data_IF_819956815803
#
_entry.id   IF_819956815803
#
_cell.length_a   1.000
_cell.length_b   1.000
_cell.length_c   1.000
_cell.angle_alpha   90.00
_cell.angle_beta   90.00
_cell.angle_gamma   90.00
#
_symmetry.space_group_name_H-M   'P 1'
#
loop_
_entity.id
_entity.type
_entity.pdbx_description
1 polymer ?
#
# COMPACT_ATOMS: atom_id res chain seq x y z
N UNK A 1 7.42 -5.99 4.53
CA UNK A 1 7.35 -6.20 2.99
C UNK A 1 6.56 -7.10 2.32
N UNK A 2 6.70 -7.01 1.12
CA UNK A 2 5.25 -7.82 0.30
C UNK A 2 5.94 -8.69 -0.97
N UNK A 3 5.21 -9.78 -0.73
CA UNK A 3 5.88 -10.61 -1.55
C UNK A 3 4.38 -10.84 -2.75
N UNK A 4 4.91 -10.70 -4.19
CA UNK A 4 3.67 -11.01 -4.99
C UNK A 4 4.54 -12.02 -5.80
N UNK A 5 2.56 -12.81 -6.60
CA UNK A 5 3.08 -13.45 -7.53
C UNK A 5 2.94 -12.77 -9.09
N UNK A 6 1.53 -12.21 -9.13
CA UNK A 6 1.00 -11.10 -10.14
C UNK A 6 -0.01 -10.12 -9.40
N UNK A 7 0.58 -8.57 -10.11
CA UNK A 7 -0.88 -7.87 -9.41
C UNK A 7 -2.20 -8.38 -9.63
N UNK A 8 -2.78 -8.23 -8.67
CA UNK A 8 -3.80 -8.10 -7.96
C UNK A 8 -4.28 -7.51 -7.22
N UNK A 9 -5.25 -6.49 -7.69
CA UNK A 9 -6.04 -5.24 -6.85
C UNK A 9 -6.79 -5.65 -5.72
N UNK A 10 -7.16 -6.21 -5.77
CA UNK A 10 -8.10 -7.14 -4.71
C UNK A 10 -7.17 -7.66 -3.41
N UNK A 11 -6.44 -8.60 -3.64
CA UNK A 11 -5.27 -9.05 -2.90
C UNK A 11 -4.79 -7.42 -2.00
N UNK A 12 -4.14 -6.77 -3.36
CA UNK A 12 -3.25 -5.53 -2.43
C UNK A 12 -4.24 -4.80 -1.64
N UNK A 13 -5.51 -4.43 -2.33
CA UNK A 13 -6.40 -3.49 -1.36
C UNK A 13 -6.44 -4.22 0.34
N UNK A 14 -7.32 -5.57 0.33
CA UNK A 14 -7.86 -6.25 1.17
C UNK A 14 -6.35 -6.95 1.83
N UNK A 15 -5.38 -7.13 1.41
CA UNK A 15 -4.23 -7.75 1.93
C UNK A 15 -3.26 -5.95 3.00
N UNK A 16 -3.54 -4.84 2.38
CA UNK A 16 -3.17 -3.99 3.09
C UNK A 16 -3.89 -3.17 3.88
N UNK A 17 -5.59 -3.18 3.90
CA UNK A 17 -6.07 -3.07 4.75
C UNK A 17 -5.92 -4.16 6.18
N UNK A 18 -6.03 -5.39 5.75
CA UNK A 18 -5.94 -6.25 7.12
C UNK A 18 -4.75 -6.06 7.81
N UNK A 19 -3.68 -6.06 6.67
CA UNK A 19 -2.33 -6.14 7.33
C UNK A 19 -2.20 -4.68 8.31
N UNK A 20 -2.23 -3.72 8.15
CA UNK A 20 -2.67 -2.53 8.51
C UNK A 20 -3.26 -2.27 10.45
N UNK A 21 -4.53 -2.85 9.53
CA UNK A 21 -5.47 -3.10 10.63
C UNK A 21 -5.14 -3.95 11.70
N UNK A 22 -3.95 -4.52 11.47
CA UNK A 22 -3.39 -5.77 12.60
C UNK A 22 -2.48 -5.67 13.55
N UNK A 23 -1.70 -4.11 12.63
CA UNK A 23 -0.61 -3.46 13.46
C UNK A 23 -0.99 -3.22 15.29
N UNK A 24 0.40 -3.64 15.95
CA UNK A 24 0.18 -3.19 17.19
C UNK A 24 0.45 -1.89 17.03
N UNK A 25 0.27 -1.03 18.09
CA UNK A 25 0.25 0.36 18.42
C UNK A 25 2.28 0.93 17.96
N UNK A 26 3.04 -0.07 18.51
CA UNK A 26 4.39 0.02 18.24
C UNK A 26 4.30 -0.14 17.11
N UNK A 27 4.31 -1.26 16.26
CA UNK A 27 4.34 -1.73 15.08
C UNK A 27 4.05 -0.45 13.93
N UNK A 28 2.38 -0.04 14.54
CA UNK A 28 2.35 1.30 13.84
C UNK A 28 3.51 2.74 13.41
N UNK A 29 3.85 2.57 14.81
CA UNK A 29 5.04 3.58 15.11
C UNK A 29 6.20 3.12 14.51
N UNK A 30 6.88 2.15 13.99
CA UNK A 30 7.85 1.59 13.58
C UNK A 30 7.84 1.73 11.82
N UNK A 31 5.84 1.54 11.90
CA UNK A 31 5.67 1.59 10.36
C UNK A 31 5.63 3.47 9.78
N UNK A 32 5.35 4.11 10.49
CA UNK A 32 5.46 5.64 10.59
C UNK A 32 6.95 6.08 10.01
N UNK A 33 7.82 5.42 11.37
CA UNK A 33 9.57 5.55 10.92
C UNK A 33 9.73 5.15 9.37
N UNK A 34 9.54 4.25 9.26
CA UNK A 34 9.86 3.37 7.71
C UNK A 34 8.88 3.15 6.88
N UNK A 35 8.37 4.22 7.05
CA UNK A 35 6.91 4.36 5.68
C UNK A 35 7.79 4.25 4.11
N UNK A 36 8.35 5.14 3.89
CA UNK A 36 9.16 5.03 2.72
C UNK A 36 10.18 3.74 2.28
N UNK A 37 9.76 2.50 3.17
CA UNK A 37 10.80 1.22 3.14
C UNK A 37 10.16 -0.04 2.26
N UNK A 38 8.71 0.15 2.20
CA UNK A 38 7.97 -0.93 1.90
C UNK A 38 8.13 -1.45 0.76
N UNK A 39 8.86 -3.05 0.44
CA UNK A 39 9.39 -3.65 -0.39
C UNK A 39 7.91 -4.40 -1.24
N UNK A 40 8.27 -4.53 -2.66
CA UNK A 40 7.47 -5.43 -3.41
C UNK A 40 8.20 -6.50 -4.07
N UNK A 41 8.23 -7.80 -3.94
CA UNK A 41 9.25 -8.15 -4.30
C UNK A 41 8.51 -9.74 -5.30
N UNK A 42 9.02 -10.14 -6.27
CA UNK A 42 8.12 -11.00 -7.15
C UNK A 42 8.65 -12.37 -6.75
N UNK A 43 7.64 -13.29 -5.92
CA UNK A 43 7.89 -14.49 -5.85
C UNK A 43 6.58 -15.10 -5.93
N UNK A 44 6.09 -16.68 -4.90
CA UNK A 44 5.29 -17.35 -5.10
C UNK A 44 4.80 -17.62 -3.45
N UNK A 45 3.53 -16.51 -3.34
CA UNK A 45 3.26 -16.24 -1.45
C UNK A 45 2.50 -18.16 -1.18
N UNK A 46 1.99 -18.95 -1.66
CA UNK A 46 1.97 -20.02 -1.37
C UNK A 46 3.48 -20.61 -1.01
N UNK A 47 4.53 -20.56 -1.18
CA UNK A 47 5.17 -20.81 -0.71
C UNK A 47 6.52 -20.27 0.70
N UNK A 48 5.10 -19.20 1.12
CA UNK A 48 5.51 -18.79 2.40
C UNK A 48 4.51 -19.11 3.53
N UNK A 49 3.53 -19.73 2.95
CA UNK A 49 2.44 -20.56 3.60
C UNK A 49 3.07 -21.51 4.92
N UNK A 50 2.42 -21.41 6.03
CA UNK A 50 3.27 -22.37 7.28
C UNK A 50 4.63 -21.26 8.02
N UNK A 51 5.13 -20.53 7.14
CA UNK A 51 5.91 -19.48 7.60
C UNK A 51 5.34 -18.53 9.13
N UNK A 52 6.22 -18.61 9.84
CA UNK A 52 5.53 -17.64 10.52
C UNK A 52 5.85 -16.19 10.74
N UNK A 53 6.83 -16.06 9.46
CA UNK A 53 6.87 -14.40 9.29
C UNK A 53 5.73 -14.05 8.32
N UNK A 54 4.71 -14.71 8.00
CA UNK A 54 3.86 -14.16 6.81
C UNK A 54 2.23 -13.72 8.10
N UNK A 55 2.24 -12.47 7.68
CA UNK A 55 1.07 -11.74 8.78
C UNK A 55 -0.17 -11.72 8.29
N UNK A 56 -0.17 -11.65 7.07
CA UNK A 56 -1.26 -11.28 5.85
C UNK A 56 -1.34 -11.63 4.50
N UNK A 57 -2.10 -12.52 3.74
CA UNK A 57 -2.36 -13.28 2.64
C UNK A 57 -3.51 -12.22 2.64
N UNK A 58 -2.96 -11.75 1.12
CA UNK A 58 -4.45 -11.49 0.55
C UNK A 58 -5.19 -12.72 -0.47
N UNK A 59 -6.78 -11.89 -0.06
CA UNK A 59 -7.96 -12.98 -0.36
C UNK A 59 -7.76 -14.34 -1.28
N UNK A 60 -7.02 -13.51 -2.87
CA UNK A 60 -6.65 -14.84 -3.90
C UNK A 60 -5.18 -15.41 -3.95
N UNK A 61 -4.39 -15.27 -2.50
CA UNK A 61 -2.92 -15.73 -2.28
C UNK A 61 -2.30 -15.08 -3.35
N UNK A 62 -2.60 -13.85 -3.96
CA UNK A 62 -1.01 -13.38 -5.22
C UNK A 62 -0.18 -12.50 -4.19
N UNK A 63 -0.78 -11.63 -2.96
CA UNK A 63 0.06 -10.85 -2.10
C UNK A 63 -0.04 -11.33 -0.81
N UNK A 64 1.03 -11.39 -0.41
CA UNK A 64 1.61 -11.99 1.44
C UNK A 64 2.61 -10.77 1.84
N UNK A 65 2.00 -10.33 2.97
CA UNK A 65 2.73 -9.26 3.67
C UNK A 65 3.39 -10.21 4.93
N UNK A 66 4.88 -9.60 5.01
CA UNK A 66 5.82 -9.83 6.11
C UNK A 66 5.83 -9.62 7.49
N UNK A 67 5.30 -8.40 7.53
CA UNK A 67 5.47 -7.34 8.71
C UNK A 67 6.10 -6.29 8.34
N UNK A 68 6.22 -5.35 9.42
CA UNK A 68 7.11 -4.59 9.37
C UNK A 68 8.49 -5.17 9.93
N UNK A 69 9.99 -4.99 9.01
CA UNK A 69 10.78 -6.20 9.19
C UNK A 69 11.96 -4.81 9.50
N UNK A 70 12.56 -5.70 10.62
CA UNK A 70 14.00 -4.85 10.85
C UNK A 70 15.03 -5.34 9.62
N UNK A 71 15.13 -3.37 9.06
CA UNK A 71 15.78 -3.11 7.70
C UNK A 71 17.01 -3.83 8.26
N UNK A 72 18.05 -3.94 9.16
CA UNK A 72 19.46 -4.39 9.61
C UNK A 72 19.28 -5.75 9.34
N UNK A 73 18.36 -6.33 9.44
CA UNK A 73 18.04 -7.96 9.18
C UNK A 73 16.80 -8.35 8.59
N UNK A 74 16.56 -8.10 7.61
CA UNK A 74 15.94 -8.45 6.35
C UNK A 74 15.63 -10.17 6.43
N UNK A 75 14.51 -10.66 6.22
CA UNK A 75 14.69 -11.75 5.81
C UNK A 75 15.43 -12.63 4.79
N UNK A 76 16.12 -13.28 5.17
CA UNK A 76 17.42 -14.24 3.96
C UNK A 76 16.55 -14.78 2.89
N UNK A 77 14.70 -14.76 3.11
CA UNK A 77 14.04 -14.26 1.54
C UNK A 77 14.03 -13.42 0.88
N UNK A 78 14.21 -12.38 1.47
CA UNK A 78 14.91 -10.96 0.39
C UNK A 78 15.90 -10.95 -0.60
N UNK A 79 16.86 -11.75 -0.01
CA UNK A 79 17.54 -12.17 -0.57
C UNK A 79 17.68 -13.09 -2.15
N UNK A 80 16.99 -13.73 -2.22
CA UNK A 80 16.81 -15.04 -3.08
C UNK A 80 15.55 -14.08 -4.06
N UNK A 81 14.98 -12.81 -3.51
CA UNK A 81 13.82 -12.82 -4.39
C UNK A 81 14.02 -11.36 -5.16
N UNK A 82 13.52 -10.78 -6.74
CA UNK A 82 13.64 -9.51 -7.20
C UNK A 82 12.61 -8.84 -6.67
N UNK A 83 13.07 -7.72 -6.75
CA UNK A 83 12.05 -6.16 -6.42
C UNK A 83 11.07 -6.62 -7.87
N UNK A 84 9.97 -5.69 -7.30
CA UNK A 84 9.00 -6.04 -8.87
C UNK A 84 9.89 -4.16 -9.59
N UNK A 85 9.80 -4.46 -11.10
CA UNK A 85 10.03 -3.29 -11.28
C UNK A 85 9.11 -3.21 -12.62
N UNK A 86 9.08 -2.25 -13.98
CA UNK A 86 8.27 -2.29 -14.95
C UNK A 86 7.50 -1.36 -15.14
N UNK A 87 6.55 -1.34 -16.30
CA UNK A 87 5.72 -0.17 -16.49
C UNK A 87 4.51 -0.69 -15.92
N UNK A 88 3.69 0.27 -15.36
CA UNK A 88 2.36 0.05 -15.06
C UNK A 88 1.84 -0.29 -15.97
N UNK A 89 0.53 -1.94 -15.69
CA UNK A 89 -0.36 -2.24 -16.95
C UNK A 89 -1.23 -1.30 -17.17
N UNK A 90 -2.26 -1.19 -18.20
CA UNK A 90 -3.22 -1.01 -18.70
C UNK A 90 -4.27 -1.15 -17.01
N UNK A 91 -4.67 -0.18 -16.48
CA UNK A 91 -5.69 -0.87 -15.46
C UNK A 91 -7.20 0.41 -15.64
N UNK A 92 -8.06 -0.42 -15.22
CA UNK A 92 -9.74 -0.32 -15.55
C UNK A 92 -9.45 1.25 -14.57
N UNK A 93 -10.59 2.22 -15.50
CA UNK A 93 -11.30 3.28 -14.99
C UNK A 93 -11.18 3.74 -13.67
N UNK A 94 -12.18 2.53 -13.04
CA UNK A 94 -12.56 2.51 -11.87
C UNK A 94 -12.84 1.20 -11.51
N UNK A 95 -12.54 0.46 -10.08
CA UNK A 95 -12.57 -0.65 -9.56
C UNK A 95 -13.52 -0.50 -8.36
N UNK A 96 -14.22 -1.85 -7.79
CA UNK A 96 -15.07 -1.32 -7.16
C UNK A 96 -14.52 -2.72 -6.01
N UNK A 97 -14.10 -2.49 -4.59
CA UNK A 97 -13.71 -3.59 -4.18
C UNK A 97 -14.87 -3.95 -3.06
N UNK A 98 -15.48 -4.70 -2.74
CA UNK A 98 -16.59 -4.55 -1.94
C UNK A 98 -15.84 -5.08 -0.56
N UNK A 99 -16.34 -4.61 0.39
CA UNK A 99 -15.58 -4.77 1.59
C UNK A 99 -16.95 -5.71 2.76
N UNK A 100 -16.44 -6.09 4.12
CA UNK A 100 -17.57 -6.43 4.75
C UNK A 100 -18.82 -5.58 5.46
N UNK A 101 -18.36 -4.55 6.14
CA UNK A 101 -19.14 -3.18 6.36
C UNK A 101 -20.86 -2.80 4.76
N UNK A 102 -21.13 -2.70 5.32
CA UNK A 102 -22.14 -1.89 4.21
C UNK A 102 -22.27 -0.64 4.22
N UNK A 103 -22.43 0.19 3.40
CA UNK A 103 -22.10 1.48 3.61
C UNK A 103 -21.63 2.07 1.97
N UNK A 104 -21.33 3.33 2.19
CA UNK A 104 -20.87 3.53 0.70
C UNK A 104 -19.25 3.60 0.20
N UNK A 105 -18.53 3.38 -0.68
CA UNK A 105 -17.27 2.50 -1.03
C UNK A 105 -16.14 3.48 -0.33
N UNK A 106 -14.79 3.88 0.54
CA UNK A 106 -14.16 4.63 0.81
C UNK A 106 -13.60 4.74 -1.17
N UNK A 107 -13.92 6.33 -1.63
CA UNK A 107 -13.16 6.31 -2.90
C UNK A 107 -11.64 6.76 -2.97
N UNK A 108 -10.91 5.78 -3.38
CA UNK A 108 -9.35 6.50 -3.86
C UNK A 108 -9.25 6.66 -5.62
N UNK A 109 -8.46 8.26 -5.27
CA UNK A 109 -8.20 8.39 -6.61
C UNK A 109 -6.69 8.74 -6.75
N UNK A 110 -6.15 7.95 -8.43
CA UNK A 110 -5.18 7.67 -8.27
C UNK A 110 -4.31 8.23 -9.76
N UNK A 111 -3.56 9.53 -9.65
CA UNK A 111 -3.01 9.52 -10.39
C UNK A 111 -1.79 8.66 -11.38
N UNK A 112 -2.26 8.21 -12.62
CA UNK A 112 -1.57 7.22 -13.13
C UNK A 112 -0.45 7.65 -14.02
N UNK A 113 -0.33 8.86 -14.52
CA UNK A 113 0.72 9.03 -15.37
C UNK A 113 1.63 9.13 -14.94
N UNK A 114 2.90 8.70 -15.63
CA UNK A 114 4.39 8.57 -15.04
C UNK A 114 4.40 6.93 -14.23
N UNK A 115 3.60 6.53 -13.75
CA UNK A 115 3.47 5.44 -12.59
C UNK A 115 4.41 4.49 -13.34
N UNK A 116 5.22 3.36 -12.19
CA UNK A 116 5.78 2.50 -12.75
C UNK A 116 4.81 1.73 -11.55
N UNK A 117 4.77 0.27 -12.26
CA UNK A 117 4.47 -0.83 -11.38
C UNK A 117 4.79 -0.76 -9.92
N UNK A 118 6.04 -0.30 -9.54
CA UNK A 118 6.35 -0.36 -7.70
C UNK A 118 5.93 1.10 -7.43
N UNK A 119 5.85 2.39 -8.18
CA UNK A 119 5.31 3.74 -7.44
C UNK A 119 3.70 3.12 -7.38
N UNK A 120 3.19 2.44 -8.53
CA UNK A 120 1.69 2.56 -7.70
C UNK A 120 1.52 1.26 -6.97
N UNK A 121 2.30 0.14 -6.74
CA UNK A 121 2.04 -0.82 -5.51
C UNK A 121 2.39 0.21 -3.95
N UNK A 122 3.43 0.59 -3.93
CA UNK A 122 4.09 1.82 -3.21
C UNK A 122 3.07 2.62 -2.79
N UNK A 123 2.75 3.26 -3.78
CA UNK A 123 1.68 4.68 -3.33
C UNK A 123 0.37 4.01 -2.59
N UNK A 124 0.19 2.92 -3.56
CA UNK A 124 -2.11 2.90 -3.01
C UNK A 124 -1.71 1.48 -1.85
N UNK A 125 -0.50 1.08 -1.57
CA UNK A 125 -0.51 0.54 -0.21
C UNK A 125 -0.67 1.57 0.69
N UNK A 126 0.35 2.64 0.62
CA UNK A 126 0.93 3.32 1.64
C UNK A 126 -0.41 4.75 2.47
N UNK A 127 -1.24 5.14 1.00
CA UNK A 127 -2.65 5.62 1.29
C UNK A 127 -3.40 4.65 1.58
N UNK A 128 -3.88 3.76 1.47
CA UNK A 128 -4.06 2.52 2.55
C UNK A 128 -4.02 2.54 3.75
N UNK A 129 -2.56 2.46 3.95
CA UNK A 129 -2.25 1.82 5.61
C UNK A 129 -2.17 3.52 6.18
N UNK A 130 -2.00 4.64 5.59
CA UNK A 130 -2.19 5.96 6.55
C UNK A 130 -4.00 6.09 6.55
N UNK A 131 -4.74 5.60 6.11
CA UNK A 131 -6.08 6.41 6.09
C UNK A 131 -6.67 5.06 7.34
N UNK A 132 -5.97 3.41 7.81
CA UNK A 132 -6.46 3.26 9.05
C UNK A 132 -5.51 3.35 10.21
N UNK A 133 -4.31 3.33 9.83
CA UNK A 133 -3.87 3.95 11.17
C UNK A 133 -4.43 5.27 11.62
N UNK A 134 -5.12 6.40 10.96
CA UNK A 134 -5.43 7.47 11.41
C UNK A 134 -7.05 7.52 11.30
N UNK A 135 -7.75 6.18 11.37
CA UNK A 135 -9.09 5.78 11.82
C UNK A 135 -9.97 6.63 10.73
N UNK A 136 -9.30 6.88 9.52
CA UNK A 136 -10.30 7.43 7.92
C UNK A 136 -10.73 6.21 7.49
N UNK A 137 -10.60 4.77 7.49
CA UNK A 137 -10.86 3.87 6.77
C UNK A 137 -10.57 3.17 7.72
N UNK A 138 -11.66 2.33 7.95
CA UNK A 138 -11.92 0.82 8.95
C UNK A 138 -11.71 -0.51 8.17
N UNK A 139 -10.88 -1.12 8.22
CA UNK A 139 -10.13 -2.56 7.42
C UNK A 139 -11.57 -2.98 6.61
N UNK A 140 -12.61 -3.30 6.82
CA UNK A 140 -13.65 -4.08 6.19
C UNK A 140 -14.29 -3.45 5.29
N UNK A 141 -14.18 -1.71 5.28
CA UNK A 141 -15.12 -0.82 4.70
C UNK A 141 -14.42 -1.28 3.23
N UNK A 142 -15.70 -0.87 2.08
CA UNK A 142 -15.62 -1.05 0.04
C UNK A 142 -14.77 0.05 0.09
N UNK A 143 -13.90 -0.32 -1.24
CA UNK A 143 -12.91 0.99 -1.67
C UNK A 143 -13.91 0.82 -3.17
N UNK A 144 -13.45 1.92 -3.49
CA UNK A 144 -13.56 2.52 -4.63
C UNK A 144 -12.24 3.14 -5.58
N UNK A 145 -11.49 2.16 -6.00
CA UNK A 145 -10.23 2.93 -6.94
C UNK A 145 -10.58 3.74 -7.94
N UNK A 146 -10.47 4.64 -8.43
CA UNK A 146 -10.71 5.56 -9.53
C UNK A 146 -9.08 5.77 -10.07
N UNK A 147 -8.67 5.47 -11.57
CA UNK A 147 -7.67 5.63 -11.78
C UNK A 147 -7.88 6.82 -12.98
N UNK A 148 -7.01 7.87 -12.73
CA UNK A 148 -7.16 9.04 -13.67
C UNK A 148 -5.84 9.22 -14.24
N UNK A 149 -5.62 9.88 -15.38
CA UNK A 149 -4.64 10.22 -15.74
C UNK A 149 -3.58 11.31 -14.69
N UNK A 150 -4.11 12.39 -14.00
CA UNK A 150 -3.68 13.27 -13.36
C UNK A 150 -4.97 13.91 -12.41
N UNK A 151 -4.65 14.39 -10.94
CA UNK A 151 -5.72 15.03 -10.32
C UNK A 151 -5.73 16.10 -10.67
N UNK A 152 -6.89 16.88 -10.77
CA UNK A 152 -7.05 17.92 -11.09
C UNK A 152 -6.95 19.16 -9.42
N UNK A 153 -6.56 20.09 -9.25
CA UNK A 153 -5.90 21.16 -8.69
C UNK A 153 -7.60 20.98 -7.31
N UNK A 154 -8.28 20.79 -7.90
CA UNK A 154 -9.50 20.71 -6.64
C UNK A 154 -9.94 19.55 -5.69
N UNK A 155 -9.34 18.44 -6.70
CA UNK A 155 -9.32 17.00 -6.14
C UNK A 155 -8.09 16.68 -5.39
N UNK A 156 -7.09 17.19 -5.88
CA UNK A 156 -5.81 17.30 -4.68
C UNK A 156 -5.93 17.64 -3.33
N UNK A 157 -6.84 19.33 -3.61
CA UNK A 157 -6.73 19.99 -2.15
C UNK A 157 -8.24 19.82 -1.44
N UNK A 158 -8.74 18.81 -1.98
CA UNK A 158 -10.05 18.56 -0.71
C UNK A 158 -9.79 16.82 -0.22
N UNK A 159 -8.61 15.97 -0.45
CA UNK A 159 -7.69 15.15 -0.62
C UNK A 159 -7.88 14.94 0.51
N UNK A 160 -8.15 14.06 1.73
CA UNK A 160 -7.55 13.88 3.39
C UNK A 160 -6.40 14.15 3.86
N UNK A 161 -5.28 14.10 3.09
CA UNK A 161 -4.35 13.87 3.33
C UNK A 161 -2.99 14.27 2.56
N UNK A 162 -2.20 14.85 3.14
CA UNK A 162 -0.75 15.66 2.90
C UNK A 162 0.70 14.45 3.35
N UNK A 163 1.44 14.25 2.20
CA UNK A 163 2.39 13.43 2.81
C UNK A 163 3.82 14.62 3.48
N UNK A 164 4.42 13.47 4.44
CA UNK A 164 6.09 14.13 5.04
C UNK A 164 6.99 13.60 4.14
N UNK A 165 8.23 13.79 3.81
CA UNK A 165 9.23 13.75 3.17
C UNK A 165 10.16 14.12 4.07
N UNK A 166 11.69 13.33 4.03
CA UNK A 166 12.39 14.15 4.63
C UNK A 166 13.50 14.09 3.38
N UNK A 167 13.89 15.89 3.37
CA UNK A 167 14.99 15.80 2.54
C UNK A 167 16.55 14.90 2.57
N UNK A 168 17.41 15.04 1.83
CA UNK A 168 18.41 14.49 1.95
C UNK A 168 19.31 15.47 2.51
N UNK A 169 19.28 16.59 3.14
CA UNK A 169 19.65 17.72 4.14
C UNK A 169 19.07 17.50 5.43
N UNK A 170 18.38 16.48 5.51
CA UNK A 170 17.94 16.50 7.08
C UNK A 170 16.34 16.88 7.19
N UNK A 171 15.78 17.89 6.17
CA UNK A 171 14.94 18.43 6.49
C UNK A 171 13.35 18.08 6.58
N UNK A 172 12.67 18.29 7.38
CA UNK A 172 11.12 17.14 7.66
C UNK A 172 10.60 18.47 6.39
N UNK A 173 9.78 17.97 5.55
CA UNK A 173 8.69 18.87 4.27
C UNK A 173 7.57 18.47 4.37
N UNK A 174 6.70 18.70 4.94
CA UNK A 174 5.10 18.37 4.72
C UNK A 174 4.99 19.16 3.29
N UNK A 175 4.40 18.68 1.96
CA UNK A 175 3.49 18.69 1.09
C UNK A 175 2.40 19.11 1.17
N UNK A 176 1.91 20.26 1.69
CA UNK A 176 0.54 20.49 0.85
C UNK A 176 0.55 21.57 -0.28
N UNK A 177 0.19 20.94 -1.47
CA UNK A 177 -0.11 21.82 -2.43
C UNK A 177 -0.85 22.79 -2.41
N UNK A 178 -0.77 23.76 -2.33
CA UNK A 178 -1.63 25.16 -2.14
C UNK A 178 -1.47 26.34 -3.21
N UNK A 179 -2.78 26.56 -3.52
CA UNK A 179 -3.09 28.03 -3.63
C UNK A 179 -4.13 28.03 -3.58
#
# INVERSE_FOLDING_TARGET
MVVMRRLDLGDLVHGALEFTGGLSPEEADIWYRNWTRTRFLLGNPHNLLGSPAVRTVGPGGHLAWLGPVDVARPPGLSRLLKPVTGRLPELPPSVHLPGERRGAPCEIRIACRGLTTAGYLIHLHHTLAEAVLLGKIDPRTPVRLVHVPDLDDESALSSAYARVHYGADGTLRLYTFVA
#
